data_IF_602973427892
#
_entry.id   IF_602973427892
#
_cell.length_a   1.000
_cell.length_b   1.000
_cell.length_c   1.000
_cell.angle_alpha   90.00
_cell.angle_beta   90.00
_cell.angle_gamma   90.00
#
_symmetry.space_group_name_H-M   'P 1'
#
loop_
_entity.id
_entity.type
_entity.pdbx_description
1 polymer ?
#
# COMPACT_ATOMS: atom_id res chain seq x y z
N UNK A 1 9.92 20.72 15.03
CA UNK A 1 9.58 18.91 14.88
C UNK A 1 9.13 18.73 14.20
N UNK A 2 9.56 18.01 13.21
CA UNK A 2 8.81 16.98 12.16
C UNK A 2 7.93 16.44 12.51
N UNK A 3 6.80 16.62 12.44
CA UNK A 3 5.48 15.42 12.95
C UNK A 3 5.61 14.17 12.23
N UNK A 4 6.32 13.05 12.51
CA UNK A 4 5.85 12.00 11.90
C UNK A 4 4.24 11.47 11.79
N UNK A 5 4.23 10.75 10.71
CA UNK A 5 2.68 10.70 10.69
C UNK A 5 2.80 8.94 10.39
N UNK A 6 1.85 8.05 11.19
CA UNK A 6 1.99 6.96 10.75
C UNK A 6 0.35 6.75 10.45
N UNK A 7 0.82 5.65 9.21
CA UNK A 7 -0.38 5.09 8.67
C UNK A 7 -0.39 3.86 8.83
N UNK A 8 -1.28 3.30 9.23
CA UNK A 8 -1.68 2.02 9.48
C UNK A 8 -1.69 1.06 8.39
N UNK A 9 -1.12 0.02 7.76
CA UNK A 9 -1.38 -1.17 6.78
C UNK A 9 -2.21 -2.09 7.22
N UNK A 10 -2.91 -2.67 7.34
CA UNK A 10 -3.25 -4.43 7.02
C UNK A 10 -3.63 -5.15 6.36
N UNK A 11 -3.92 -6.27 6.15
CA UNK A 11 -4.59 -6.93 5.36
C UNK A 11 -5.41 -7.42 6.14
N UNK A 12 -6.84 -7.45 5.39
CA UNK A 12 -8.03 -8.11 6.21
C UNK A 12 -8.32 -9.23 5.95
N UNK A 13 -9.42 -9.80 6.55
CA UNK A 13 -9.98 -11.38 6.44
C UNK A 13 -11.36 -11.92 6.07
N UNK A 14 -11.66 -10.56 5.95
CA UNK A 14 -13.28 -10.55 5.77
C UNK A 14 -12.79 -9.74 3.70
N UNK A 15 -14.36 -10.18 3.04
CA UNK A 15 -14.46 -9.61 1.48
C UNK A 15 -14.49 -7.96 1.75
N UNK A 16 -14.44 -7.38 0.37
CA UNK A 16 -14.85 -5.87 0.48
C UNK A 16 -15.95 -5.36 1.32
N UNK A 17 -17.07 -6.22 0.30
CA UNK A 17 -18.62 -5.83 0.84
C UNK A 17 -18.83 -5.92 2.05
N UNK A 18 -18.06 -6.66 2.97
CA UNK A 18 -18.14 -6.74 4.44
C UNK A 18 -18.10 -5.44 5.04
N UNK A 19 -16.59 -4.97 4.76
CA UNK A 19 -15.93 -4.04 4.97
C UNK A 19 -16.87 -2.33 4.94
N UNK A 20 -17.01 -2.56 3.45
CA UNK A 20 -17.98 -1.44 3.05
C UNK A 20 -19.09 -1.47 4.18
N UNK A 21 -19.65 -2.50 4.24
CA UNK A 21 -20.84 -2.26 4.85
C UNK A 21 -20.80 -1.89 6.52
N UNK A 22 -20.07 -2.15 7.11
CA UNK A 22 -19.32 -1.59 8.59
C UNK A 22 -19.05 -0.18 8.60
N UNK A 23 -18.13 0.62 7.24
CA UNK A 23 -17.80 1.97 6.94
C UNK A 23 -19.01 2.42 6.96
N UNK A 24 -19.61 2.17 6.09
CA UNK A 24 -21.45 3.35 5.68
C UNK A 24 -22.51 3.00 7.26
N UNK A 25 -21.96 2.07 8.22
CA UNK A 25 -22.99 2.11 8.81
C UNK A 25 -22.36 2.98 10.16
N UNK A 26 -20.72 2.90 10.19
CA UNK A 26 -20.11 3.66 11.16
C UNK A 26 -20.37 5.33 10.82
N UNK A 27 -21.57 5.46 9.76
CA UNK A 27 -21.17 7.31 9.25
C UNK A 27 -20.32 7.34 8.12
N UNK A 28 -19.33 6.46 7.33
CA UNK A 28 -18.27 7.00 6.56
C UNK A 28 -18.59 6.93 4.80
N UNK A 29 -18.50 7.83 4.12
CA UNK A 29 -18.88 7.59 2.86
C UNK A 29 -17.78 7.52 2.31
N UNK A 30 -17.86 7.13 0.81
CA UNK A 30 -16.85 6.63 -0.01
C UNK A 30 -16.99 8.01 -0.99
N UNK A 31 -15.74 8.50 -0.88
CA UNK A 31 -15.73 9.74 -1.59
C UNK A 31 -15.24 9.80 -2.72
N UNK A 32 -14.07 8.61 -2.97
CA UNK A 32 -13.36 8.46 -3.56
C UNK A 32 -13.32 6.90 -4.70
N UNK A 33 -12.84 6.63 -5.93
CA UNK A 33 -12.51 5.54 -5.89
C UNK A 33 -11.87 5.17 -7.46
N UNK A 34 -10.76 4.47 -7.52
CA UNK A 34 -9.96 4.51 -8.49
C UNK A 34 -8.97 2.98 -8.93
N UNK A 35 -9.11 2.62 -10.12
CA UNK A 35 -7.87 2.06 -10.43
C UNK A 35 -6.45 2.31 -10.82
N UNK A 36 -5.55 1.92 -9.88
CA UNK A 36 -4.07 2.33 -10.59
C UNK A 36 -3.22 1.27 -11.07
N UNK A 37 -2.38 1.61 -11.50
CA UNK A 37 -1.32 0.42 -12.53
C UNK A 37 0.10 0.92 -12.12
N UNK A 38 0.73 0.52 -11.61
CA UNK A 38 2.46 0.68 -11.15
C UNK A 38 3.00 -0.31 -11.66
N UNK A 39 3.96 0.21 -12.36
CA UNK A 39 5.48 -0.91 -12.83
C UNK A 39 6.39 -0.22 -11.92
N UNK A 40 7.22 -1.58 -11.30
CA UNK A 40 8.57 -0.98 -11.06
C UNK A 40 9.98 -1.37 -11.55
N UNK A 41 10.86 -0.34 -11.61
CA UNK A 41 12.19 -0.75 -12.54
C UNK A 41 13.31 -0.73 -11.33
N UNK A 42 14.28 -1.31 -11.66
CA UNK A 42 15.37 -1.17 -10.79
C UNK A 42 17.06 -1.74 -11.39
N UNK A 43 17.83 -1.26 -11.35
CA UNK A 43 19.12 -1.83 -11.53
C UNK A 43 19.47 -2.78 -10.83
N UNK A 44 18.97 -3.20 -9.64
CA UNK A 44 19.49 -3.84 -8.51
C UNK A 44 19.45 -5.38 -8.92
N UNK A 45 20.38 -6.50 -8.84
CA UNK A 45 20.33 -7.88 -9.52
C UNK A 45 19.48 -8.45 -8.26
N UNK A 46 19.73 -7.93 -6.87
CA UNK A 46 19.35 -8.86 -5.90
C UNK A 46 18.50 -7.59 -5.01
N UNK A 47 17.52 -8.02 -3.84
CA UNK A 47 17.12 -7.10 -2.64
C UNK A 47 17.67 -7.77 -1.39
N UNK A 48 18.64 -9.07 -1.36
CA UNK A 48 19.21 -9.95 -0.18
C UNK A 48 19.68 -9.14 0.68
N UNK A 49 19.32 -8.83 1.62
CA UNK A 49 19.75 -7.85 3.18
C UNK A 49 19.08 -6.38 3.03
N UNK A 50 18.65 -5.71 1.48
CA UNK A 50 17.84 -4.62 1.68
C UNK A 50 16.53 -4.49 2.54
N UNK A 51 16.69 -3.45 3.41
CA UNK A 51 15.56 -3.29 4.28
C UNK A 51 14.39 -2.70 3.44
N UNK A 52 13.13 -2.49 3.78
CA UNK A 52 11.92 -2.08 2.85
C UNK A 52 12.27 -0.58 2.48
N UNK A 53 13.01 -0.27 2.97
CA UNK A 53 13.19 2.00 2.74
C UNK A 53 14.42 2.03 1.67
N UNK A 54 15.43 0.59 1.51
CA UNK A 54 16.72 0.82 0.74
C UNK A 54 15.64 -0.15 -0.44
N UNK A 55 14.85 -0.79 -0.49
CA UNK A 55 14.03 -1.40 -1.90
C UNK A 55 13.38 -0.12 -2.33
N UNK A 56 12.39 0.22 -2.01
CA UNK A 56 11.99 1.79 -1.98
C UNK A 56 12.98 2.73 -2.73
N UNK A 57 13.83 2.96 -2.49
CA UNK A 57 14.84 3.57 -3.24
C UNK A 57 15.61 3.25 -4.07
N UNK A 58 15.57 2.20 -4.50
CA UNK A 58 16.27 1.51 -5.39
C UNK A 58 15.40 1.52 -6.56
N UNK A 59 14.15 1.59 -6.28
CA UNK A 59 13.01 1.21 -7.58
C UNK A 59 12.28 2.74 -8.18
N UNK A 60 12.00 2.47 -9.28
CA UNK A 60 11.82 3.88 -10.41
C UNK A 60 10.55 3.00 -10.60
N UNK A 61 9.64 3.82 -10.03
CA UNK A 61 8.37 3.62 -10.08
C UNK A 61 7.46 4.50 -11.19
N UNK A 62 6.80 3.86 -11.98
CA UNK A 62 5.45 4.40 -13.10
C UNK A 62 4.33 4.17 -12.87
N UNK A 63 3.57 5.45 -12.83
CA UNK A 63 2.06 5.25 -12.30
C UNK A 63 1.27 4.94 -13.68
N UNK A 64 0.37 4.43 -13.88
CA UNK A 64 -0.85 4.38 -14.65
C UNK A 64 0.01 4.89 -16.52
N UNK A 65 0.92 3.72 -17.30
CA UNK A 65 1.78 4.29 -18.03
C UNK A 65 0.88 4.06 -19.47
N UNK A 66 -0.29 5.06 -19.45
CA UNK A 66 -0.73 4.67 -20.71
C UNK A 66 -0.99 5.90 -21.73
N UNK A 67 0.19 7.07 -21.31
CA UNK A 67 0.84 7.97 -21.78
C UNK A 67 1.67 7.99 -22.75
N UNK A 68 1.94 8.21 -24.29
CA UNK A 68 3.08 7.89 -24.66
C UNK A 68 4.32 8.73 -24.08
N UNK A 69 4.42 9.63 -23.62
CA UNK A 69 5.44 10.03 -22.76
C UNK A 69 5.81 8.42 -21.61
N UNK A 70 4.84 8.10 -20.87
CA UNK A 70 4.82 7.04 -20.30
C UNK A 70 5.66 5.92 -20.77
N UNK A 71 5.83 5.47 -21.98
CA UNK A 71 6.13 4.72 -22.92
C UNK A 71 7.54 4.77 -23.09
N UNK A 72 7.83 6.27 -23.32
CA UNK A 72 9.55 6.40 -23.64
C UNK A 72 9.89 6.82 -22.10
N UNK A 73 9.31 6.93 -21.41
CA UNK A 73 10.45 6.88 -20.07
C UNK A 73 10.29 5.49 -19.91
N UNK A 74 9.89 4.48 -20.10
CA UNK A 74 9.87 3.03 -19.52
C UNK A 74 11.03 2.60 -20.64
N UNK A 75 10.91 2.64 -22.07
CA UNK A 75 12.00 2.31 -23.19
C UNK A 75 13.55 3.10 -22.60
N UNK A 76 13.33 4.38 -21.95
CA UNK A 76 14.92 4.82 -21.72
C UNK A 76 15.25 4.21 -20.60
N UNK A 77 14.44 3.92 -19.16
CA UNK A 77 15.21 3.11 -18.28
C UNK A 77 15.73 1.71 -18.57
N UNK A 78 15.29 0.66 -19.68
CA UNK A 78 15.43 -0.39 -20.30
C UNK A 78 16.57 0.11 -20.95
N UNK A 79 16.98 1.14 -21.52
CA UNK A 79 17.90 1.16 -22.16
C UNK A 79 19.42 1.41 -21.30
N UNK A 80 18.86 2.15 -19.91
CA UNK A 80 19.67 2.48 -19.37
C UNK A 80 20.02 1.64 -17.68
N UNK A 81 19.60 0.23 -18.77
CA UNK A 81 20.02 -1.22 -17.88
C UNK A 81 18.75 -1.21 -17.01
N UNK A 82 17.96 -0.56 -16.21
CA UNK A 82 16.92 -0.99 -15.30
C UNK A 82 16.01 -2.23 -16.16
N UNK A 83 15.48 -2.98 -15.31
CA UNK A 83 14.72 -4.26 -15.43
C UNK A 83 13.61 -3.71 -14.61
N UNK A 84 11.99 -4.41 -15.33
CA UNK A 84 10.99 -4.46 -14.86
C UNK A 84 10.88 -5.16 -13.53
N UNK A 85 10.93 -5.33 -12.19
CA UNK A 85 10.78 -6.23 -11.64
C UNK A 85 9.18 -6.32 -11.07
N UNK A 86 7.98 -5.62 -11.30
CA UNK A 86 7.39 -5.74 -10.70
C UNK A 86 6.42 -5.17 -11.31
N UNK A 87 4.65 -5.32 -11.07
CA UNK A 87 3.58 -5.22 -11.86
C UNK A 87 2.37 -5.05 -11.15
N UNK A 88 2.43 -4.30 -10.53
CA UNK A 88 0.35 -4.30 -10.01
C UNK A 88 -0.60 -3.30 -10.19
N UNK A 89 -1.66 -4.04 -10.08
CA UNK A 89 -3.03 -3.65 -10.53
C UNK A 89 -3.44 -3.11 -9.22
N UNK A 90 -3.71 -2.00 -8.85
CA UNK A 90 -4.42 -1.69 -7.59
C UNK A 90 -6.06 -0.96 -7.58
N UNK A 91 -7.21 -1.98 -6.75
CA UNK A 91 -8.71 -0.98 -6.94
C UNK A 91 -8.27 -0.45 -5.42
N UNK A 92 -8.62 1.09 -5.47
CA UNK A 92 -8.83 1.49 -4.53
C UNK A 92 -9.87 2.27 -4.03
N UNK A 93 -10.57 2.45 -2.92
CA UNK A 93 -11.75 2.94 -2.66
C UNK A 93 -11.28 3.65 -1.15
N UNK A 94 -11.66 5.31 -1.34
CA UNK A 94 -11.64 5.68 -0.19
C UNK A 94 -12.52 6.10 0.59
N UNK A 95 -13.19 6.60 1.84
CA UNK A 95 -13.95 6.73 2.60
C UNK A 95 -13.72 7.80 3.91
N UNK A 96 -14.39 8.84 3.96
CA UNK A 96 -14.10 9.47 4.75
C UNK A 96 -15.31 10.07 5.97
N UNK A 97 -14.84 10.36 7.02
CA UNK A 97 -16.13 10.44 8.17
C UNK A 97 -16.73 11.72 8.17
N UNK A 98 -17.99 12.37 8.29
CA UNK A 98 -18.54 13.53 8.18
C UNK A 98 -17.94 14.32 8.81
N UNK A 99 -17.20 14.56 9.67
CA UNK A 99 -15.88 15.57 10.33
C UNK A 99 -14.69 15.76 9.65
N UNK A 100 -14.67 15.26 8.48
CA UNK A 100 -13.71 15.03 7.73
C UNK A 100 -12.32 14.65 8.48
N UNK A 101 -12.30 14.34 9.46
CA UNK A 101 -10.79 13.69 10.09
C UNK A 101 -10.64 12.49 9.99
N UNK A 102 -11.67 11.41 10.23
CA UNK A 102 -11.03 10.31 9.60
C UNK A 102 -11.30 9.81 7.82
N UNK A 103 -9.86 9.09 7.52
CA UNK A 103 -9.52 9.15 6.32
C UNK A 103 -9.11 7.54 6.18
N UNK A 104 -10.04 6.64 5.55
CA UNK A 104 -10.11 5.18 5.39
C UNK A 104 -9.65 4.73 3.82
N UNK A 105 -9.05 3.99 3.32
CA UNK A 105 -8.31 3.64 2.31
C UNK A 105 -8.98 2.13 2.35
N UNK A 106 -9.43 1.85 1.42
CA UNK A 106 -9.51 0.30 1.38
C UNK A 106 -8.65 -0.13 -0.30
N UNK A 107 -8.10 -0.96 -0.01
CA UNK A 107 -7.50 -1.28 -1.23
C UNK A 107 -7.21 -2.88 -1.58
N UNK A 108 -7.23 -3.00 -2.59
CA UNK A 108 -7.38 -4.52 -3.75
C UNK A 108 -6.10 -4.67 -4.42
N UNK A 109 -5.17 -5.36 -3.47
CA UNK A 109 -3.72 -5.27 -4.79
C UNK A 109 -3.59 -6.50 -5.02
N UNK A 110 -3.26 -6.80 -6.28
CA UNK A 110 -3.13 -8.35 -6.84
C UNK A 110 -2.15 -9.07 -6.41
N UNK A 111 -2.09 -10.37 -5.47
CA UNK A 111 -1.26 -11.23 -5.49
C UNK A 111 -1.44 -10.77 -3.71
N UNK A 112 -1.99 -9.95 -3.06
CA UNK A 112 -1.64 -9.49 -1.88
C UNK A 112 -3.18 -9.59 -1.33
N UNK A 113 -4.07 -9.24 -2.16
CA UNK A 113 -5.80 -9.35 -1.46
C UNK A 113 -5.98 -8.06 -0.95
N UNK A 114 -6.85 -7.55 -0.28
CA UNK A 114 -7.58 -6.92 0.35
C UNK A 114 -6.86 -6.34 1.33
N UNK A 115 -6.52 -5.10 1.99
CA UNK A 115 -6.02 -4.22 2.79
C UNK A 115 -6.52 -2.86 3.10
N UNK A 116 -6.25 -2.67 4.17
CA UNK A 116 -6.89 -1.40 4.43
C UNK A 116 -5.54 -0.12 4.95
N UNK A 117 -5.74 0.87 4.62
CA UNK A 117 -4.65 2.09 5.05
C UNK A 117 -5.64 2.87 6.14
N UNK A 118 -5.04 3.32 6.95
CA UNK A 118 -5.53 4.43 8.06
C UNK A 118 -4.88 5.38 8.68
N UNK A 119 -4.80 6.76 8.28
CA UNK A 119 -4.60 7.95 9.45
C UNK A 119 -5.39 7.98 10.26
N UNK A 120 -5.16 9.36 10.58
CA UNK A 120 -5.88 10.19 11.65
C UNK A 120 -5.08 11.36 11.65
N UNK A 121 -5.42 12.89 11.30
CA UNK A 121 -4.10 13.77 11.67
C UNK A 121 -4.67 14.40 13.48
N UNK A 122 -6.11 13.93 13.96
CA UNK A 122 -6.11 14.24 15.46
C UNK A 122 -4.58 13.36 16.22
N UNK A 123 -4.17 12.76 16.09
CA UNK A 123 -3.27 11.66 16.22
C UNK A 123 -1.74 12.26 16.11
N UNK A 124 -1.87 12.77 15.13
CA UNK A 124 0.00 13.42 14.72
C UNK A 124 0.67 13.65 15.97
N UNK A 125 0.53 14.50 17.16
CA UNK A 125 1.17 15.39 17.91
C UNK A 125 1.40 13.94 18.94
N UNK A 126 0.94 12.96 18.89
CA UNK A 126 1.64 11.84 20.17
C UNK A 126 3.01 10.86 19.36
N UNK A 127 3.13 10.18 20.67
CA UNK A 127 4.70 9.12 19.91
C UNK A 127 4.13 8.57 18.97
N UNK A 128 4.85 7.99 17.65
CA UNK A 128 4.76 6.74 16.73
C UNK A 128 4.08 5.53 17.41
N UNK A 129 4.21 5.07 18.67
CA UNK A 129 3.78 4.17 19.06
C UNK A 129 1.97 4.12 19.59
N UNK A 130 1.79 5.49 20.43
CA UNK A 130 0.77 5.91 20.60
C UNK A 130 -0.27 6.37 19.57
N UNK A 131 0.10 6.62 18.98
CA UNK A 131 -0.68 6.76 17.41
C UNK A 131 -0.93 5.67 16.58
N UNK A 132 -0.02 4.29 16.83
CA UNK A 132 -0.67 3.10 16.21
C UNK A 132 -1.58 2.54 17.03
N UNK A 133 -1.35 3.05 18.08
CA UNK A 133 -2.52 2.04 19.35
C UNK A 133 -3.67 2.78 18.85
N UNK A 134 -3.72 3.85 18.74
CA UNK A 134 -4.94 4.73 18.76
C UNK A 134 -5.72 4.17 17.30
N UNK A 135 -4.82 4.19 16.37
CA UNK A 135 -5.63 4.32 14.65
C UNK A 135 -5.83 2.11 14.81
N UNK A 136 -5.58 1.47 15.41
CA UNK A 136 -5.67 0.40 15.51
C UNK A 136 -7.12 0.10 16.15
N UNK A 137 -6.91 0.87 17.55
CA UNK A 137 -8.67 0.70 18.36
C UNK A 137 -9.47 1.54 17.21
N UNK A 138 -9.21 2.19 16.82
CA UNK A 138 -10.42 3.08 16.24
C UNK A 138 -10.90 2.04 15.23
N UNK A 139 -9.87 1.79 14.44
CA UNK A 139 -10.27 0.72 13.41
C UNK A 139 -11.41 -0.59 14.25
N UNK A 140 -10.83 -1.55 14.67
CA UNK A 140 -11.46 -2.50 15.08
C UNK A 140 -12.37 -1.88 15.62
N UNK A 141 -13.30 -0.47 16.48
CA UNK A 141 -14.41 0.16 16.90
C UNK A 141 -15.04 0.51 15.29
N UNK A 142 -14.40 -0.01 14.36
CA UNK A 142 -15.62 0.37 12.87
C UNK A 142 -15.89 -1.09 12.33
N UNK A 143 -15.66 -2.18 13.68
CA UNK A 143 -15.56 -3.74 13.04
C UNK A 143 -14.81 -4.12 12.05
N UNK A 144 -13.49 -3.35 11.95
CA UNK A 144 -12.49 -3.83 11.25
C UNK A 144 -11.89 -4.96 12.02
N UNK A 145 -11.25 -6.28 11.29
CA UNK A 145 -10.68 -7.63 12.50
C UNK A 145 -9.48 -7.64 11.45
N UNK A 146 -8.55 -7.91 11.81
CA UNK A 146 -6.85 -8.17 11.86
C UNK A 146 -6.24 -8.80 12.34
N UNK A 147 -5.54 -9.87 11.91
CA UNK A 147 -5.00 -10.71 12.66
C UNK A 147 -3.23 -9.87 13.10
N UNK A 148 -2.92 -9.54 14.31
CA UNK A 148 -2.11 -8.39 14.73
C UNK A 148 -0.39 -9.27 14.67
N UNK A 149 -0.62 -10.03 14.74
CA UNK A 149 0.93 -11.46 14.79
C UNK A 149 1.28 -10.99 13.14
N UNK A 150 -0.24 -10.76 11.90
CA UNK A 150 0.38 -10.57 10.59
C UNK A 150 0.96 -9.59 10.25
N UNK A 151 2.19 -10.08 9.60
CA UNK A 151 3.07 -8.84 9.23
C UNK A 151 2.39 -7.69 8.16
N UNK A 152 2.88 -6.07 8.72
CA UNK A 152 2.37 -4.95 8.62
C UNK A 152 2.15 -5.13 6.61
N UNK A 153 1.43 -4.21 6.18
CA UNK A 153 1.53 -4.65 4.70
C UNK A 153 2.77 -4.18 3.75
N UNK A 154 3.38 -3.06 4.12
CA UNK A 154 4.86 -3.18 3.61
C UNK A 154 5.98 -4.16 3.52
N UNK A 155 5.89 -4.76 4.85
CA UNK A 155 6.61 -5.73 5.08
C UNK A 155 5.57 -7.13 3.71
N UNK A 156 4.82 -7.06 4.00
CA UNK A 156 3.55 -8.44 2.76
C UNK A 156 4.29 -7.59 1.68
N UNK A 157 4.17 -6.46 1.26
CA UNK A 157 4.66 -6.09 -0.48
C UNK A 157 6.39 -5.94 -0.50
N UNK A 158 7.50 -5.87 0.59
CA UNK A 158 8.16 -5.87 0.57
C UNK A 158 8.36 -7.46 -0.11
N UNK A 159 8.24 -8.64 1.23
CA UNK A 159 8.22 -10.01 0.50
C UNK A 159 7.51 -10.43 -0.53
N UNK A 160 6.49 -9.87 -1.32
CA UNK A 160 5.59 -10.35 -2.24
C UNK A 160 6.58 -9.76 -3.58
N UNK A 161 7.60 -8.61 -3.46
CA UNK A 161 7.85 -7.99 -4.59
C UNK A 161 9.20 -8.81 -4.69
N UNK A 162 9.97 -9.05 -3.52
CA UNK A 162 11.50 -9.50 -3.52
C UNK A 162 11.04 -11.46 -3.69
N UNK A 163 10.16 -12.18 -3.06
CA UNK A 163 9.86 -13.44 -3.97
C UNK A 163 9.78 -13.68 -5.58
N UNK A 164 9.08 -12.54 -6.27
CA UNK A 164 8.83 -12.18 -7.51
C UNK A 164 10.11 -12.08 -8.31
N UNK A 165 11.12 -11.57 -7.79
CA UNK A 165 12.31 -10.87 -8.28
C UNK A 165 13.31 -11.91 -8.22
N UNK A 166 13.27 -13.06 -7.14
CA UNK A 166 13.71 -14.06 -7.11
C UNK A 166 13.42 -15.63 -7.65
N UNK A 167 11.80 -15.41 -7.70
CA UNK A 167 11.57 -16.75 -8.77
C UNK A 167 11.64 -16.59 -10.43
N UNK A 168 12.09 -14.96 -10.79
CA UNK A 168 12.36 -15.23 -12.23
C UNK A 168 13.80 -15.23 -12.01
N UNK A 169 15.11 -15.28 -11.35
CA UNK A 169 16.26 -15.52 -11.53
C UNK A 169 16.66 -16.80 -11.78
N UNK A 170 15.39 -17.72 -11.39
CA UNK A 170 16.09 -19.88 -11.47
C UNK A 170 15.29 -20.40 -12.25
N UNK A 171 14.79 -19.19 -13.69
CA UNK A 171 14.59 -19.50 -14.73
C UNK A 171 15.42 -19.59 -16.05
N UNK A 172 16.41 -18.83 -15.71
CA UNK A 172 17.35 -18.10 -17.01
C UNK A 172 18.61 -18.99 -16.92
#
# INVERSE_FOLDING_TARGET
MENFVVEVGMKLDKNLNYYKKQLKRNGLKQIFKCTTHDIYFTKEKSFDGFSENQIKKSCIRIRNPQKKEDKLKIENLLKEGYRKVFDTIKKDYHYQSKDMKSRIQLQIIKKIGLVVYYDNPDYYNFSLDKQRKLLLKELNSYGFSFNTNELGIDKLRTLCYGKEMFSKNQNG
#
